data_IF_733010251207
#
_entry.id   IF_733010251207
#
_cell.length_a   1.000
_cell.length_b   1.000
_cell.length_c   1.000
_cell.angle_alpha   90.00
_cell.angle_beta   90.00
_cell.angle_gamma   90.00
#
_symmetry.space_group_name_H-M   'P 1'
#
loop_
_entity.id
_entity.type
_entity.pdbx_description
1 polymer ?
#
# COMPACT_ATOMS: atom_id res chain seq x y z
N UNK A 1 15.82 24.45 2.32
CA UNK A 1 14.46 24.11 1.69
C UNK A 1 13.80 23.19 0.75
N UNK A 2 13.42 21.95 0.98
CA UNK A 2 13.36 21.64 -0.77
C UNK A 2 11.69 22.06 -0.48
N UNK A 3 11.12 22.65 -1.57
CA UNK A 3 9.95 22.67 -1.80
C UNK A 3 8.66 21.92 -1.82
N UNK A 4 7.32 21.49 -1.49
CA UNK A 4 6.56 20.83 -1.71
C UNK A 4 6.00 20.55 -3.22
N UNK A 5 6.25 20.90 -4.08
CA UNK A 5 6.22 20.85 -5.70
C UNK A 5 6.81 20.22 -6.13
N UNK A 6 8.24 20.04 -5.29
CA UNK A 6 9.36 19.05 -5.95
C UNK A 6 8.85 17.61 -5.12
N UNK A 7 8.39 17.54 -4.09
CA UNK A 7 7.50 16.38 -3.80
C UNK A 7 7.21 15.27 -4.37
N UNK A 8 6.45 16.48 -5.55
CA UNK A 8 5.10 15.94 -6.64
C UNK A 8 5.86 14.63 -7.43
N UNK A 9 6.87 14.69 -7.57
CA UNK A 9 7.88 13.92 -8.69
C UNK A 9 8.57 12.66 -7.86
N UNK A 10 8.81 11.44 -8.18
CA UNK A 10 9.47 10.67 -7.40
C UNK A 10 11.47 11.14 -6.99
N UNK A 11 11.33 11.14 -5.56
CA UNK A 11 12.41 11.26 -4.57
C UNK A 11 13.08 9.71 -4.56
N UNK A 12 14.67 9.65 -4.73
CA UNK A 12 15.31 8.66 -3.91
C UNK A 12 16.72 8.82 -3.00
N UNK A 13 16.40 8.16 -2.52
CA UNK A 13 17.16 8.22 -1.20
C UNK A 13 18.41 6.89 -1.29
N UNK A 14 19.53 7.34 -1.63
CA UNK A 14 20.51 6.31 -2.01
C UNK A 14 21.76 6.67 -1.17
N UNK A 15 22.00 5.32 -0.26
CA UNK A 15 23.29 5.44 0.55
C UNK A 15 23.52 4.33 1.29
N UNK A 16 24.30 3.95 1.77
CA UNK A 16 24.88 2.93 2.53
C UNK A 16 24.26 2.42 3.67
N UNK A 17 24.23 1.50 4.44
CA UNK A 17 23.74 1.23 6.00
C UNK A 17 24.26 1.82 6.89
N UNK A 18 23.67 2.48 7.69
CA UNK A 18 23.99 3.53 8.52
C UNK A 18 24.42 5.57 8.44
N UNK A 19 23.80 5.35 6.91
CA UNK A 19 24.21 7.20 6.55
C UNK A 19 22.84 7.79 6.38
N UNK A 20 22.16 7.71 7.45
CA UNK A 20 20.93 8.41 7.99
C UNK A 20 19.64 8.10 7.13
N UNK A 21 19.63 7.56 5.93
CA UNK A 21 18.39 7.29 4.98
C UNK A 21 17.04 6.86 6.15
N UNK A 22 16.70 6.14 6.63
CA UNK A 22 15.72 6.34 7.75
C UNK A 22 15.25 7.41 8.18
N UNK A 23 16.45 8.52 9.16
CA UNK A 23 16.12 9.59 9.65
C UNK A 23 15.86 10.32 8.79
N UNK A 24 16.60 10.79 7.61
CA UNK A 24 15.85 11.54 6.51
C UNK A 24 14.17 11.18 6.09
N UNK A 25 14.19 9.86 5.89
CA UNK A 25 12.77 9.74 5.61
C UNK A 25 11.88 10.00 6.28
N UNK A 26 12.14 9.85 7.73
CA UNK A 26 11.30 10.45 9.02
C UNK A 26 10.96 12.11 9.10
N UNK A 27 12.30 12.42 8.58
CA UNK A 27 12.28 14.22 8.43
C UNK A 27 11.31 14.26 7.70
N UNK A 28 11.27 14.03 6.38
CA UNK A 28 10.34 14.34 5.40
C UNK A 28 9.11 14.21 5.12
N UNK A 29 9.16 12.86 5.73
CA UNK A 29 7.57 12.38 6.22
C UNK A 29 6.82 13.84 7.26
N UNK A 30 7.44 13.53 8.60
CA UNK A 30 7.49 15.07 9.86
C UNK A 30 7.26 16.33 8.68
N UNK A 31 7.81 17.03 8.11
CA UNK A 31 7.36 18.17 7.56
C UNK A 31 6.41 18.06 6.69
N UNK A 32 5.79 16.75 5.77
CA UNK A 32 5.04 17.06 5.22
C UNK A 32 3.76 16.39 5.80
N UNK A 33 3.63 16.14 6.75
CA UNK A 33 2.82 16.22 7.82
C UNK A 33 2.21 17.58 8.53
N UNK A 34 3.35 18.66 8.90
CA UNK A 34 2.98 19.24 9.53
C UNK A 34 2.97 20.43 8.10
N UNK A 35 3.38 20.57 7.12
CA UNK A 35 2.46 21.26 6.06
C UNK A 35 0.94 21.04 5.57
N UNK A 36 0.18 19.50 6.49
CA UNK A 36 -0.77 18.57 5.78
C UNK A 36 -1.00 18.04 4.96
N UNK A 37 0.35 17.68 4.30
CA UNK A 37 0.18 16.52 3.51
C UNK A 37 0.10 15.63 3.95
N UNK A 38 -0.83 14.12 3.70
CA UNK A 38 -0.95 13.11 3.90
C UNK A 38 0.27 12.15 3.01
N UNK A 39 0.66 11.21 4.44
CA UNK A 39 2.18 10.06 3.80
C UNK A 39 0.98 8.89 3.74
N UNK A 40 1.29 8.15 2.60
CA UNK A 40 1.04 6.81 2.81
C UNK A 40 2.49 6.03 3.03
N UNK A 41 2.82 5.47 3.69
CA UNK A 41 3.87 4.80 4.04
C UNK A 41 3.69 2.95 4.03
N UNK A 42 4.80 2.56 2.88
CA UNK A 42 5.19 1.37 2.90
C UNK A 42 6.30 0.94 3.55
N UNK A 43 6.11 0.49 4.77
CA UNK A 43 7.50 -0.22 5.95
C UNK A 43 7.21 -1.24 5.78
N UNK A 44 8.18 -2.59 5.13
CA UNK A 44 8.06 -3.63 5.20
C UNK A 44 9.26 -4.13 6.82
N UNK A 45 10.04 -3.40 6.99
CA UNK A 45 10.92 -3.76 8.02
C UNK A 45 10.24 -3.10 9.10
N UNK A 46 9.40 -1.90 9.42
CA UNK A 46 8.64 -1.49 10.73
C UNK A 46 9.65 -0.53 11.46
N UNK A 47 10.96 0.43 10.61
CA UNK A 47 11.84 1.19 11.10
C UNK A 47 10.40 2.52 11.11
N UNK A 48 10.04 2.76 10.40
CA UNK A 48 9.23 4.16 10.02
C UNK A 48 8.09 3.96 11.29
N UNK A 49 7.29 2.74 11.48
CA UNK A 49 6.48 2.73 12.41
C UNK A 49 6.69 3.36 13.91
N UNK A 50 7.80 3.50 14.50
CA UNK A 50 8.19 4.50 15.36
C UNK A 50 7.66 5.81 15.45
N UNK A 51 7.42 6.28 14.48
CA UNK A 51 7.10 7.87 14.12
C UNK A 51 5.70 7.74 14.93
N UNK A 52 4.35 6.63 15.21
CA UNK A 52 3.59 6.51 15.24
C UNK A 52 4.08 6.93 17.14
N UNK A 53 4.90 6.51 17.76
CA UNK A 53 5.06 6.65 19.24
C UNK A 53 5.01 7.90 19.81
N UNK A 54 5.74 8.59 19.22
CA UNK A 54 6.58 10.35 19.31
C UNK A 54 7.51 10.14 20.47
N UNK A 55 8.35 10.73 20.91
CA UNK A 55 9.82 11.30 21.87
C UNK A 55 9.02 11.66 23.29
N UNK A 56 8.63 11.56 24.30
CA UNK A 56 8.64 11.75 25.65
C UNK A 56 9.60 13.53 25.47
N UNK A 57 8.60 14.48 26.52
CA UNK A 57 9.13 15.68 26.21
C UNK A 57 10.54 16.21 26.92
N UNK A 58 11.08 15.27 27.83
CA UNK A 58 12.05 15.73 28.81
C UNK A 58 13.47 14.18 27.81
N UNK A 59 12.79 13.39 27.17
CA UNK A 59 14.20 12.66 26.05
C UNK A 59 14.42 13.50 24.86
N UNK A 60 13.17 14.73 24.28
CA UNK A 60 13.69 15.33 23.10
C UNK A 60 14.08 16.94 23.63
N UNK A 61 14.15 17.08 24.75
CA UNK A 61 14.84 18.32 25.64
C UNK A 61 16.16 17.67 25.72
N UNK A 62 16.64 16.86 26.38
CA UNK A 62 18.12 15.98 26.20
C UNK A 62 18.78 16.15 25.09
N UNK A 63 17.86 15.95 24.30
CA UNK A 63 18.85 15.22 22.10
C UNK A 63 18.54 16.59 21.69
N UNK A 64 18.23 18.18 22.55
CA UNK A 64 18.85 19.33 21.87
C UNK A 64 17.27 19.37 20.79
N UNK A 65 16.12 18.71 20.92
CA UNK A 65 14.99 18.36 20.34
C UNK A 65 14.22 19.35 20.16
N UNK A 66 13.02 20.23 19.06
CA UNK A 66 12.10 20.97 19.11
C UNK A 66 10.59 20.58 19.68
N UNK A 67 10.66 20.58 21.12
CA UNK A 67 9.82 19.84 21.76
C UNK A 67 8.15 20.67 20.76
N UNK A 68 8.34 22.06 21.06
CA UNK A 68 7.29 22.91 20.07
C UNK A 68 6.47 22.45 19.30
N UNK A 69 7.57 22.09 18.66
CA UNK A 69 7.34 21.07 16.76
C UNK A 69 6.73 19.59 17.08
N UNK A 70 7.59 18.88 17.91
CA UNK A 70 7.13 17.61 18.39
C UNK A 70 5.41 17.63 18.76
N UNK A 71 5.00 18.50 19.71
CA UNK A 71 3.88 18.68 20.06
C UNK A 71 2.68 19.11 19.11
N UNK A 72 3.71 20.06 18.28
CA UNK A 72 2.57 20.22 16.94
C UNK A 72 1.91 19.15 15.64
N UNK A 73 3.26 18.31 15.73
CA UNK A 73 3.13 17.13 14.83
C UNK A 73 2.36 16.06 15.18
N UNK A 74 2.06 15.75 16.62
CA UNK A 74 1.28 15.22 17.62
C UNK A 74 -0.15 15.29 17.46
N UNK A 75 -0.62 17.27 17.52
CA UNK A 75 -1.70 17.54 17.35
C UNK A 75 -1.89 17.07 16.21
N UNK A 76 -1.76 17.46 14.78
CA UNK A 76 -2.05 17.93 13.96
C UNK A 76 -2.34 16.56 13.23
N UNK A 77 -1.67 15.52 13.49
CA UNK A 77 -1.39 13.95 12.84
C UNK A 77 -2.21 13.38 13.41
N UNK A 78 -3.00 12.13 12.71
CA UNK A 78 -3.00 10.84 13.31
C UNK A 78 -2.58 9.84 12.45
N UNK A 79 -1.55 8.78 12.75
CA UNK A 79 -0.43 8.13 12.24
C UNK A 79 -1.44 6.41 13.06
N UNK A 80 -2.18 6.18 11.92
CA UNK A 80 -2.71 4.74 11.69
C UNK A 80 -1.60 3.55 11.03
N UNK A 81 -1.21 2.47 11.83
CA UNK A 81 -0.48 1.16 11.61
C UNK A 81 -1.50 0.19 11.33
N UNK A 82 -1.10 -0.03 9.59
CA UNK A 82 -1.74 -1.37 9.50
C UNK A 82 -0.55 -2.53 9.36
N UNK A 83 -1.17 -3.93 10.31
CA UNK A 83 0.12 -5.00 10.12
C UNK A 83 -0.88 -6.17 10.01
N UNK A 84 -0.66 -6.37 8.39
CA UNK A 84 -0.98 -7.58 7.72
C UNK A 84 -0.50 -8.79 8.45
N UNK A 85 -1.62 -9.55 8.47
CA UNK A 85 -0.86 -11.56 9.01
C UNK A 85 -0.79 -11.11 10.46
N UNK A 86 -0.98 -9.98 11.11
CA UNK A 86 -0.91 -9.76 12.53
C UNK A 86 -2.26 -9.36 13.52
N UNK A 87 -2.28 -10.33 14.46
CA UNK A 87 -3.52 -9.97 15.13
C UNK A 87 -3.22 -8.61 16.14
N UNK A 88 -2.36 -8.18 16.05
CA UNK A 88 -1.72 -6.69 16.67
C UNK A 88 -1.89 -5.58 16.22
N UNK A 89 -2.18 -4.83 16.26
CA UNK A 89 -2.22 -3.40 15.20
C UNK A 89 -3.84 -3.61 14.50
N UNK A 90 -4.03 -2.70 13.53
CA UNK A 90 -4.67 -2.75 12.57
C UNK A 90 -4.94 -3.50 11.64
N UNK A 91 -5.97 -4.82 11.64
CA UNK A 91 -6.36 -5.66 10.41
C UNK A 91 -6.21 -4.36 8.75
N UNK A 92 -5.22 -5.20 8.08
CA UNK A 92 -5.44 -4.66 6.76
C UNK A 92 -6.45 -5.59 5.67
N UNK A 93 -8.03 -5.46 5.24
CA UNK A 93 -8.78 -5.89 4.90
C UNK A 93 -9.00 -5.31 3.33
N UNK A 94 -8.57 -6.09 2.42
CA UNK A 94 -8.42 -5.48 0.95
C UNK A 94 -9.75 -6.45 0.89
N UNK A 95 -10.73 -6.22 -0.06
CA UNK A 95 -11.84 -6.67 -1.01
C UNK A 95 -11.24 -6.87 -2.45
N UNK A 96 -10.25 -8.67 -2.35
CA UNK A 96 -9.67 -8.93 -4.16
C UNK A 96 -10.93 -8.84 -5.81
N UNK A 97 -12.12 -8.65 -4.72
CA UNK A 97 -12.95 -9.44 -6.06
C UNK A 97 -13.55 -7.66 -6.37
N UNK A 98 -13.21 -6.42 -5.77
CA UNK A 98 -13.57 -5.04 -6.26
C UNK A 98 -13.00 -5.05 -7.66
N UNK A 99 -13.82 -4.68 -8.28
CA UNK A 99 -13.91 -4.26 -10.09
C UNK A 99 -12.92 -3.04 -9.97
N UNK A 100 -12.15 -2.70 -11.20
CA UNK A 100 -11.38 -1.27 -11.22
C UNK A 100 -12.75 -0.27 -11.39
N UNK A 101 -12.58 1.00 -11.22
CA UNK A 101 -13.37 2.14 -11.08
C UNK A 101 -13.34 2.58 -12.85
N UNK A 102 -15.19 2.26 -13.30
CA UNK A 102 -15.10 2.72 -14.39
C UNK A 102 -14.71 3.79 -15.30
N UNK A 103 -14.41 4.76 -14.30
CA UNK A 103 -13.35 6.24 -14.85
C UNK A 103 -11.69 6.17 -14.90
N UNK A 104 -11.37 4.81 -15.26
CA UNK A 104 -9.82 4.41 -15.13
C UNK A 104 -9.84 4.52 -17.32
N UNK A 105 -8.69 4.99 -17.46
CA UNK A 105 -8.24 4.76 -18.97
C UNK A 105 -8.19 3.32 -19.02
N UNK A 106 -8.49 3.08 -20.50
CA UNK A 106 -8.35 1.81 -20.79
C UNK A 106 -7.15 0.82 -20.36
N UNK A 107 -5.71 1.53 -20.74
CA UNK A 107 -5.02 0.84 -20.34
C UNK A 107 -4.83 0.38 -19.21
N UNK A 108 -5.12 1.14 -18.06
CA UNK A 108 -4.78 1.37 -16.60
C UNK A 108 -6.03 0.31 -16.13
N UNK A 109 -7.26 0.32 -16.83
CA UNK A 109 -8.29 -0.60 -16.13
C UNK A 109 -7.77 -1.89 -16.87
N UNK A 110 -7.08 -2.37 -17.94
CA UNK A 110 -6.29 -3.72 -18.36
C UNK A 110 -5.48 -3.54 -17.18
N UNK A 111 -4.65 -2.84 -17.08
CA UNK A 111 -3.52 -3.51 -15.84
C UNK A 111 -3.98 -4.15 -14.46
N UNK A 112 -5.33 -3.19 -14.12
CA UNK A 112 -5.79 -3.37 -12.81
C UNK A 112 -6.77 -5.19 -13.10
N UNK A 113 -7.06 -5.49 -13.81
CA UNK A 113 -7.60 -6.51 -14.03
C UNK A 113 -6.81 -7.18 -14.30
N UNK A 114 -5.56 -7.37 -14.56
CA UNK A 114 -4.05 -7.95 -15.08
C UNK A 114 -3.78 -8.51 -14.01
N UNK A 115 -3.34 -7.58 -12.89
CA UNK A 115 -3.06 -7.46 -11.83
C UNK A 115 -4.48 -8.59 -10.79
N UNK A 116 -5.45 -8.19 -11.02
CA UNK A 116 -6.43 -9.14 -9.95
C UNK A 116 -6.06 -10.28 -10.09
N UNK A 117 -6.41 -10.93 -11.84
CA UNK A 117 -5.96 -12.28 -12.21
C UNK A 117 -4.73 -12.57 -11.68
N UNK A 118 -3.33 -12.11 -11.50
CA UNK A 118 -2.16 -12.57 -11.16
C UNK A 118 -2.41 -12.98 -9.51
N UNK A 119 -3.31 -12.11 -8.73
CA UNK A 119 -3.61 -12.31 -7.60
C UNK A 119 -4.30 -13.36 -7.29
N UNK A 120 -5.27 -13.59 -8.10
CA UNK A 120 -5.83 -14.85 -7.58
C UNK A 120 -5.02 -16.57 -7.82
N UNK A 121 -4.34 -16.32 -8.73
CA UNK A 121 -3.74 -17.06 -9.58
C UNK A 121 -2.86 -17.47 -8.24
N UNK A 122 -1.96 -16.24 -7.67
CA UNK A 122 -1.15 -17.11 -6.74
C UNK A 122 -1.96 -17.47 -5.54
N UNK A 123 -3.02 -17.03 -5.06
CA UNK A 123 -3.23 -17.38 -3.76
C UNK A 123 -4.35 -18.78 -4.60
N UNK A 124 -4.36 -19.12 -5.84
CA UNK A 124 -4.73 -20.31 -6.17
C UNK A 124 -3.21 -21.79 -5.66
N UNK A 125 -2.13 -20.56 -5.61
CA UNK A 125 -1.16 -21.66 -5.49
C UNK A 125 -0.41 -21.94 -6.89
N UNK A 126 -0.49 -21.07 -8.04
CA UNK A 126 -0.17 -20.81 -9.63
C UNK A 126 1.09 -19.99 -9.75
N UNK A 127 2.38 -20.07 -9.99
CA UNK A 127 3.39 -18.94 -9.88
C UNK A 127 2.93 -18.62 -11.22
N UNK A 128 2.60 -17.09 -11.34
CA UNK A 128 2.37 -16.81 -13.20
C UNK A 128 3.48 -16.77 -13.56
N UNK A 129 4.97 -16.86 -13.05
CA UNK A 129 6.09 -16.89 -14.28
C UNK A 129 6.44 -17.92 -14.65
N UNK A 130 5.51 -19.29 -14.02
CA UNK A 130 5.99 -20.51 -14.63
C UNK A 130 4.52 -21.36 -15.84
N UNK A 131 5.06 -21.88 -16.40
CA UNK A 131 4.02 -22.24 -17.46
C UNK A 131 2.59 -22.42 -17.01
N UNK A 132 2.53 -23.24 -15.85
CA UNK A 132 0.58 -23.66 -15.20
C UNK A 132 0.28 -22.10 -14.81
N UNK A 133 0.85 -21.26 -14.51
CA UNK A 133 0.42 -19.94 -13.85
C UNK A 133 0.41 -18.94 -15.71
N UNK A 134 1.03 -18.89 -16.33
CA UNK A 134 0.81 -18.41 -17.98
C UNK A 134 -0.11 -18.86 -18.41
N UNK A 135 -1.01 -20.05 -18.21
CA UNK A 135 -2.39 -20.57 -18.60
C UNK A 135 -3.28 -19.87 -17.87
N UNK A 136 -3.29 -20.00 -16.55
CA UNK A 136 -4.45 -19.87 -15.37
C UNK A 136 -4.46 -18.39 -15.47
N UNK A 137 -3.34 -17.80 -15.29
CA UNK A 137 -3.59 -16.29 -15.34
C UNK A 137 -4.62 -15.67 -16.03
N UNK A 138 -4.50 -15.45 -17.71
CA UNK A 138 -5.60 -15.38 -19.02
C UNK A 138 -7.07 -15.78 -18.38
N UNK A 139 -6.78 -17.25 -18.20
CA UNK A 139 -7.79 -17.67 -17.91
C UNK A 139 -8.85 -16.97 -17.36
N UNK A 140 -8.38 -16.76 -15.92
CA UNK A 140 -8.42 -15.83 -14.61
C UNK A 140 -9.50 -14.82 -15.21
N UNK A 141 -8.10 -13.76 -16.36
CA UNK A 141 -8.71 -12.71 -16.70
C UNK A 141 -10.09 -12.51 -17.58
N UNK A 142 -10.36 -13.47 -17.76
CA UNK A 142 -11.42 -13.62 -19.14
C UNK A 142 -12.72 -13.43 -18.23
N UNK A 143 -12.35 -14.58 -17.13
CA UNK A 143 -13.23 -15.10 -16.25
C UNK A 143 -14.00 -13.69 -15.59
N UNK A 144 -13.21 -12.56 -14.90
CA UNK A 144 -13.29 -11.72 -14.17
C UNK A 144 -13.68 -10.30 -15.15
N UNK A 145 -13.22 -10.12 -16.18
CA UNK A 145 -13.79 -9.04 -17.20
C UNK A 145 -15.07 -9.46 -17.81
N UNK A 146 -15.38 -10.36 -18.29
CA UNK A 146 -16.44 -11.29 -19.10
C UNK A 146 -17.47 -11.74 -17.94
N UNK A 147 -17.25 -12.01 -16.96
CA UNK A 147 -18.47 -12.33 -15.68
C UNK A 147 -18.23 -10.27 -15.27
N UNK A 148 -17.51 -9.87 -15.02
CA UNK A 148 -18.15 -8.35 -14.54
C UNK A 148 -18.88 -7.90 -15.50
N UNK A 149 -18.81 -8.18 -16.75
CA UNK A 149 -19.55 -7.08 -17.96
C UNK A 149 -20.54 -7.85 -17.74
N UNK A 150 -20.86 -9.05 -18.08
CA UNK A 150 -22.13 -9.78 -17.80
C UNK A 150 -23.38 -9.82 -16.87
N UNK A 151 -22.69 -9.48 -16.14
CA UNK A 151 -23.21 -9.25 -14.22
C UNK A 151 -23.59 -10.74 -14.11
N UNK A 152 -22.30 -11.91 -14.06
CA UNK A 152 -22.09 -13.05 -13.20
C UNK A 152 -21.87 -12.62 -12.33
N UNK A 153 -22.11 -13.12 -10.91
CA UNK A 153 -21.45 -13.21 -9.44
C UNK A 153 -20.07 -13.54 -9.49
N UNK A 154 -19.18 -12.80 -9.59
CA UNK A 154 -17.56 -13.17 -9.39
C UNK A 154 -17.43 -12.42 -8.23
N UNK A 155 -18.07 -11.70 -7.03
CA UNK A 155 -18.38 -11.04 -6.01
C UNK A 155 -17.48 -11.73 -5.23
N UNK A 156 -17.07 -13.14 -4.91
CA UNK A 156 -16.62 -13.65 -3.93
C UNK A 156 -15.87 -15.22 -4.22
N UNK A 157 -14.98 -15.87 -3.45
CA UNK A 157 -14.31 -17.17 -3.92
C UNK A 157 -15.12 -18.39 -4.29
N UNK A 158 -15.86 -18.62 -3.58
CA UNK A 158 -17.24 -19.49 -4.19
C UNK A 158 -17.71 -19.31 -5.19
N UNK A 159 -18.33 -17.82 -5.35
CA UNK A 159 -18.68 -17.68 -6.72
C UNK A 159 -17.82 -17.82 -8.02
N UNK A 160 -16.55 -17.37 -7.90
CA UNK A 160 -15.76 -17.35 -8.77
C UNK A 160 -15.33 -18.67 -9.02
N UNK A 161 -14.94 -19.79 -7.82
CA UNK A 161 -15.08 -21.48 -8.43
C UNK A 161 -16.04 -21.88 -8.98
N UNK A 162 -17.39 -21.46 -8.59
CA UNK A 162 -19.02 -21.90 -9.41
C UNK A 162 -18.46 -21.64 -11.06
N UNK A 163 -17.91 -20.16 -11.18
CA UNK A 163 -18.15 -19.86 -12.92
C UNK A 163 -16.26 -20.64 -13.15
N UNK A 164 -15.48 -21.15 -12.81
CA UNK A 164 -14.24 -21.66 -13.23
C UNK A 164 -15.15 -23.14 -13.63
N UNK A 165 -15.71 -23.66 -12.63
CA UNK A 165 -15.98 -25.41 -12.95
C UNK A 165 -17.30 -25.68 -13.94
N UNK A 166 -17.74 -24.55 -14.15
CA UNK A 166 -19.32 -24.35 -15.07
C UNK A 166 -18.88 -23.16 -16.19
N UNK A 167 -17.90 -23.02 -16.90
CA UNK A 167 -17.92 -21.98 -17.84
C UNK A 167 -18.82 -21.57 -18.90
#
# INVERSE_FOLDING_TARGET
>A
DIKPQILARHAAMLGSTGSGKTVMAKALIEEAALAGIPSLIIDPQGDLARLAMGIGPDDLEAQDGDVARAKQLMEKCEVRIWTPLRSKGLPLCIDPFRAPPSDLDPEEAITAWDMMAAGFANLAGFDVEKPKGKTVKPYLYEILVEGTRCGLDVGDFQALARVVREP
#
